data_IF_795116130195
#
_entry.id   IF_795116130195
#
_cell.length_a   1.000
_cell.length_b   1.000
_cell.length_c   1.000
_cell.angle_alpha   90.00
_cell.angle_beta   90.00
_cell.angle_gamma   90.00
#
_symmetry.space_group_name_H-M   'P 1'
#
loop_
_entity.id
_entity.type
_entity.pdbx_description
1 polymer ?
#
# COMPACT_ATOMS: atom_id res chain seq x y z
N UNK A 1 -27.79 -18.82 24.49
CA UNK A 1 -26.70 -18.07 24.19
C UNK A 1 -26.14 -17.56 22.82
N UNK A 2 -26.36 -17.65 22.04
CA UNK A 2 -26.02 -17.75 20.57
C UNK A 2 -26.25 -16.04 19.87
N UNK A 3 -27.55 -15.94 20.47
CA UNK A 3 -28.29 -14.47 19.59
C UNK A 3 -26.66 -13.12 20.36
N UNK A 4 -26.75 -13.37 21.65
CA UNK A 4 -25.90 -12.16 22.46
C UNK A 4 -24.82 -11.95 21.59
N UNK A 5 -24.13 -13.46 21.77
CA UNK A 5 -22.49 -13.34 21.20
C UNK A 5 -22.22 -13.35 19.67
N UNK A 6 -23.53 -13.59 18.82
CA UNK A 6 -23.63 -13.28 17.00
C UNK A 6 -23.66 -11.67 17.20
N UNK A 7 -24.80 -10.93 18.14
CA UNK A 7 -24.60 -9.53 18.38
C UNK A 7 -23.26 -8.96 18.32
N UNK A 8 -22.82 -9.23 19.39
CA UNK A 8 -21.39 -8.53 19.97
C UNK A 8 -20.21 -8.87 18.87
N UNK A 9 -20.36 -10.41 18.12
CA UNK A 9 -19.33 -10.44 17.17
C UNK A 9 -19.70 -9.25 16.04
N UNK A 10 -20.92 -8.97 15.39
CA UNK A 10 -21.15 -8.29 14.44
C UNK A 10 -20.67 -6.54 14.88
N UNK A 11 -21.24 -6.74 16.14
CA UNK A 11 -20.67 -4.86 16.39
C UNK A 11 -19.58 -4.61 16.43
N UNK A 12 -18.32 -5.53 17.00
CA UNK A 12 -17.30 -5.67 17.20
C UNK A 12 -16.45 -5.39 16.04
N UNK A 13 -16.81 -6.10 14.86
CA UNK A 13 -16.30 -5.93 13.54
C UNK A 13 -16.91 -5.07 12.97
N UNK A 14 -18.21 -4.38 13.05
CA UNK A 14 -18.56 -3.27 12.43
C UNK A 14 -17.73 -1.89 13.34
N UNK A 15 -17.62 -1.83 14.59
CA UNK A 15 -16.58 -1.16 14.89
C UNK A 15 -15.05 -1.48 14.48
N UNK A 16 -14.42 -2.65 14.39
CA UNK A 16 -13.16 -2.62 13.91
C UNK A 16 -13.07 -2.04 12.15
N UNK A 17 -14.42 -2.49 11.61
CA UNK A 17 -14.42 -1.67 10.29
C UNK A 17 -14.23 -0.31 10.37
N UNK A 18 -14.84 0.43 11.15
CA UNK A 18 -15.47 2.21 11.26
C UNK A 18 -14.09 2.45 11.28
N UNK A 19 -12.89 1.71 12.55
CA UNK A 19 -12.00 2.14 12.84
C UNK A 19 -10.78 2.06 11.87
N UNK A 20 -10.91 1.07 10.77
CA UNK A 20 -9.64 0.77 9.69
C UNK A 20 -10.18 1.65 8.68
N UNK A 21 -11.27 1.94 8.43
CA UNK A 21 -11.46 3.05 7.43
C UNK A 21 -11.87 4.62 7.49
N UNK A 22 -11.29 5.22 8.88
CA UNK A 22 -11.06 5.94 9.69
C UNK A 22 -9.88 6.54 9.17
N UNK A 23 -9.29 5.68 9.89
CA UNK A 23 -7.68 5.37 9.64
C UNK A 23 -6.96 5.60 8.38
N UNK A 24 -7.47 5.14 7.78
CA UNK A 24 -7.25 5.12 6.12
C UNK A 24 -7.99 6.39 5.39
N UNK A 25 -8.91 6.42 5.91
CA UNK A 25 -9.72 8.22 5.12
C UNK A 25 -8.71 9.30 5.75
N UNK A 26 -8.13 9.08 7.31
CA UNK A 26 -7.07 10.66 7.36
C UNK A 26 -5.91 10.27 6.63
N UNK A 27 -5.39 9.25 6.95
CA UNK A 27 -3.89 8.76 6.27
C UNK A 27 -3.40 9.12 5.08
N UNK A 28 -4.28 8.10 4.31
CA UNK A 28 -4.38 8.23 2.48
C UNK A 28 -5.53 9.35 2.30
N UNK A 29 -6.89 9.59 2.77
CA UNK A 29 -6.87 10.97 1.96
C UNK A 29 -8.09 10.43 1.17
N UNK A 30 -8.00 10.71 -0.49
CA UNK A 30 -8.61 9.97 -1.54
C UNK A 30 -8.17 8.85 -1.86
N UNK A 31 -7.16 8.34 -1.62
CA UNK A 31 -6.76 7.30 -1.60
C UNK A 31 -7.18 5.83 -0.96
N UNK A 32 -7.39 6.70 0.96
CA UNK A 32 -8.42 6.08 1.80
C UNK A 32 -9.75 5.69 1.17
N UNK A 33 -10.69 6.45 0.07
CA UNK A 33 -11.93 6.46 -0.15
C UNK A 33 -11.56 5.23 -1.71
N UNK A 34 -10.98 5.18 -2.01
CA UNK A 34 -10.66 4.18 -2.88
C UNK A 34 -11.00 2.92 -2.16
N UNK A 35 -9.67 2.76 -1.22
CA UNK A 35 -9.84 1.85 -0.21
C UNK A 35 -10.83 1.43 0.35
N UNK A 36 -11.80 2.55 0.82
CA UNK A 36 -12.77 2.30 1.56
C UNK A 36 -14.07 1.57 0.15
N UNK A 37 -14.43 1.51 -1.28
CA UNK A 37 -15.05 1.39 -1.88
C UNK A 37 -14.66 -0.07 -2.42
N UNK A 38 -13.25 -0.51 -2.13
CA UNK A 38 -13.23 -1.52 -2.31
C UNK A 38 -13.09 -2.87 -1.09
N UNK A 39 -13.20 -1.93 0.08
CA UNK A 39 -13.35 -2.33 1.35
C UNK A 39 -14.73 -3.29 1.67
N UNK A 40 -15.74 -2.24 1.11
CA UNK A 40 -17.50 -2.29 0.41
C UNK A 40 -17.76 -3.20 -0.88
N UNK A 41 -16.92 -3.45 -1.12
CA UNK A 41 -16.91 -4.27 -2.78
C UNK A 41 -16.50 -5.87 -2.35
N UNK A 42 -15.65 -5.76 -1.47
CA UNK A 42 -15.14 -6.75 -0.91
C UNK A 42 -16.05 -7.54 -0.06
N UNK A 43 -16.35 -6.63 0.98
CA UNK A 43 -17.58 -7.33 1.58
C UNK A 43 -19.16 -8.18 1.11
N UNK A 44 -19.43 -7.37 -0.20
CA UNK A 44 -20.72 -7.00 -0.67
C UNK A 44 -20.41 -8.88 -1.45
N UNK A 45 -19.08 -9.01 -2.03
CA UNK A 45 -18.82 -10.01 -2.69
C UNK A 45 -18.89 -11.01 -1.80
N UNK A 46 -18.26 -11.11 -1.18
CA UNK A 46 -18.00 -12.38 0.21
C UNK A 46 -19.27 -12.47 0.55
N UNK A 47 -19.78 -11.39 1.60
CA UNK A 47 -21.16 -11.38 1.89
C UNK A 47 -22.66 -12.40 0.54
N UNK A 48 -22.42 -11.95 -0.60
CA UNK A 48 -23.15 -12.30 -1.76
C UNK A 48 -22.92 -14.08 -1.46
N UNK A 49 -22.16 -14.50 -1.92
CA UNK A 49 -21.33 -15.54 -2.30
C UNK A 49 -21.50 -16.58 -0.93
N UNK A 50 -21.64 -16.14 0.29
CA UNK A 50 -22.28 -16.57 1.26
C UNK A 50 -23.54 -17.25 1.55
N UNK A 51 -24.19 -15.97 1.09
CA UNK A 51 -25.54 -16.09 0.81
C UNK A 51 -26.13 -16.96 -0.04
N UNK A 52 -25.52 -16.94 -1.10
CA UNK A 52 -25.66 -18.01 -1.91
C UNK A 52 -25.62 -19.30 -1.84
N UNK A 53 -24.70 -20.26 -1.02
CA UNK A 53 -24.03 -21.01 -0.40
C UNK A 53 -24.76 -21.43 0.67
N UNK A 54 -25.81 -20.42 1.07
CA UNK A 54 -26.63 -21.02 2.03
C UNK A 54 -28.13 -21.06 1.55
N UNK A 55 -28.18 -20.73 0.33
CA UNK A 55 -29.28 -21.15 -0.94
C UNK A 55 -29.28 -22.39 -1.43
N UNK A 56 -27.99 -22.70 -1.56
CA UNK A 56 -27.47 -24.07 -2.26
C UNK A 56 -26.96 -25.12 -1.54
N UNK A 57 -26.61 -25.31 -0.53
CA UNK A 57 -25.91 -25.95 0.14
C UNK A 57 -26.04 -26.27 1.97
N UNK A 58 -27.38 -25.28 1.77
CA UNK A 58 -27.92 -25.09 3.53
C UNK A 58 -26.67 -24.71 4.42
N UNK A 59 -25.27 -23.80 3.85
CA UNK A 59 -24.48 -23.42 4.63
C UNK A 59 -24.84 -22.29 5.76
N UNK A 60 -25.05 -22.50 6.57
CA UNK A 60 -25.39 -21.77 8.05
C UNK A 60 -24.01 -21.01 8.51
N UNK A 61 -24.29 -20.01 8.79
CA UNK A 61 -23.02 -18.94 9.02
C UNK A 61 -23.15 -18.93 10.37
N UNK A 62 -21.85 -19.30 11.27
CA UNK A 62 -21.54 -19.69 12.79
C UNK A 62 -21.02 -18.55 13.36
N UNK A 63 -20.89 -18.41 14.76
CA UNK A 63 -19.82 -17.01 14.94
C UNK A 63 -18.25 -17.45 14.87
N UNK A 64 -18.05 -18.75 14.47
CA UNK A 64 -16.60 -18.91 14.05
C UNK A 64 -16.67 -18.34 12.97
N UNK A 65 -17.10 -18.44 12.08
CA UNK A 65 -17.20 -18.45 10.86
C UNK A 65 -17.54 -16.85 10.37
N UNK A 66 -17.82 -15.75 11.40
CA UNK A 66 -18.25 -14.36 11.63
C UNK A 66 -16.60 -14.27 11.66
N UNK A 67 -16.38 -14.48 12.79
CA UNK A 67 -14.75 -14.22 13.53
C UNK A 67 -13.77 -14.31 12.19
N UNK A 68 -13.59 -15.27 11.42
CA UNK A 68 -13.48 -15.16 10.43
C UNK A 68 -13.09 -14.19 9.05
N UNK A 69 -14.73 -13.75 8.87
CA UNK A 69 -15.34 -12.60 8.09
C UNK A 69 -14.37 -11.38 8.20
N UNK A 70 -14.78 -10.96 9.81
CA UNK A 70 -13.91 -10.10 9.99
C UNK A 70 -12.21 -9.91 10.11
N UNK A 71 -11.77 -11.25 10.32
CA UNK A 71 -10.38 -11.12 10.42
C UNK A 71 -9.81 -11.26 8.66
N UNK A 72 -10.99 -11.56 7.46
CA UNK A 72 -10.11 -11.46 6.28
C UNK A 72 -10.71 -10.17 5.76
N UNK A 73 -11.84 -9.50 6.30
CA UNK A 73 -11.85 -8.01 5.84
C UNK A 73 -10.52 -7.06 6.79
N UNK A 74 -9.76 -7.65 7.85
CA UNK A 74 -8.45 -6.52 7.85
C UNK A 74 -7.97 -7.05 7.09
N UNK A 75 -7.32 -8.38 6.40
CA UNK A 75 -6.22 -8.66 5.90
C UNK A 75 -6.53 -8.02 4.41
N UNK A 76 -7.98 -7.83 3.92
CA UNK A 76 -7.98 -6.96 2.71
C UNK A 76 -7.43 -5.49 2.82
N UNK A 77 -7.23 -4.49 4.13
CA UNK A 77 -6.83 -3.52 4.39
C UNK A 77 -5.64 -3.68 4.17
N UNK A 78 -5.31 -4.65 4.72
CA UNK A 78 -3.67 -4.42 4.65
C UNK A 78 -2.80 -4.71 3.39
N UNK A 79 -3.98 -5.44 2.57
CA UNK A 79 -3.58 -5.14 0.86
C UNK A 79 -3.38 -3.92 0.11
N UNK A 80 -4.27 -3.36 0.81
CA UNK A 80 -4.68 -1.65 0.21
C UNK A 80 -3.24 -0.71 0.60
N UNK A 81 -2.88 -0.94 1.87
CA UNK A 81 -1.68 -0.54 2.84
C UNK A 81 -0.66 -0.48 1.78
N UNK A 82 -0.49 -1.75 1.81
CA UNK A 82 1.01 -2.77 0.92
C UNK A 82 0.92 -1.84 -0.40
N UNK A 83 0.01 -1.71 -1.59
CA UNK A 83 -0.31 -1.28 -2.60
C UNK A 83 -0.35 0.28 -2.29
N UNK A 84 -0.20 1.22 -1.84
CA UNK A 84 -0.63 2.63 -1.17
C UNK A 84 0.58 3.10 -0.93
N UNK A 85 1.64 2.45 0.33
CA UNK A 85 3.05 2.80 0.37
C UNK A 85 3.77 2.43 -0.49
N UNK A 86 3.78 1.57 -1.30
CA UNK A 86 4.52 1.59 -3.10
C UNK A 86 4.05 2.47 -3.46
N UNK A 87 3.44 2.69 -3.79
CA UNK A 87 3.03 4.20 -4.62
C UNK A 87 3.72 5.72 -3.97
N UNK A 88 3.75 5.54 -2.52
CA UNK A 88 4.58 6.43 -1.98
C UNK A 88 6.25 6.45 -2.17
N UNK A 89 6.39 5.07 -1.92
CA UNK A 89 7.85 4.37 -2.53
C UNK A 89 8.19 5.50 -3.43
N UNK A 90 7.99 4.92 -5.03
CA UNK A 90 7.47 5.87 -6.36
C UNK A 90 7.63 6.96 -5.78
N UNK A 91 6.95 7.39 -5.49
CA UNK A 91 6.59 8.88 -5.41
C UNK A 91 8.31 9.53 -4.55
N UNK A 92 8.74 8.71 -3.31
CA UNK A 92 10.17 9.18 -3.15
C UNK A 92 11.08 9.38 -4.03
N UNK A 93 11.09 8.40 -4.55
CA UNK A 93 12.24 7.96 -5.68
C UNK A 93 11.76 9.02 -6.95
N UNK A 94 11.27 10.44 -6.54
CA UNK A 94 11.30 11.00 -7.88
C UNK A 94 10.12 10.87 -9.07
N UNK A 95 9.20 10.06 -8.63
CA UNK A 95 8.23 9.59 -10.04
C UNK A 95 6.94 10.61 -9.66
N UNK A 96 6.39 10.97 -11.03
CA UNK A 96 5.09 11.28 -10.97
C UNK A 96 4.20 10.50 -10.42
N UNK A 97 3.42 11.00 -9.58
CA UNK A 97 1.88 10.10 -9.52
C UNK A 97 1.36 9.31 -10.54
N UNK A 98 1.06 9.98 -11.93
CA UNK A 98 0.78 8.99 -12.59
C UNK A 98 1.46 7.70 -13.35
N UNK A 99 2.99 7.71 -13.15
CA UNK A 99 3.70 6.80 -13.40
C UNK A 99 4.16 5.84 -12.26
N UNK A 100 3.94 6.91 -10.85
CA UNK A 100 4.24 5.85 -9.40
C UNK A 100 3.52 4.85 -9.31
N UNK A 101 1.73 5.13 -9.75
CA UNK A 101 0.83 3.85 -9.94
C UNK A 101 0.92 2.67 -10.24
N UNK A 102 1.18 2.60 -11.91
CA UNK A 102 1.45 1.22 -12.41
C UNK A 102 2.99 0.63 -11.86
N UNK A 103 3.77 1.37 -11.47
CA UNK A 103 4.94 0.46 -11.52
C UNK A 103 4.59 0.06 -9.69
N UNK A 104 4.08 0.76 -8.65
CA UNK A 104 3.95 0.26 -7.36
C UNK A 104 3.12 -1.09 -7.58
N UNK A 105 2.20 -0.78 -8.59
CA UNK A 105 1.60 -1.94 -8.73
C UNK A 105 1.88 -3.42 -9.14
N UNK A 106 2.56 -3.63 -9.68
CA UNK A 106 3.74 -4.09 -10.11
C UNK A 106 4.51 -4.36 -9.53
N UNK A 107 5.38 -4.25 -8.17
CA UNK A 107 5.73 -4.66 -7.29
C UNK A 107 4.81 -5.21 -5.83
N UNK A 108 3.79 -4.47 -5.70
CA UNK A 108 2.68 -4.70 -4.74
C UNK A 108 2.12 -6.05 -4.96
N UNK A 109 1.48 -6.26 -6.18
CA UNK A 109 0.78 -7.42 -6.85
C UNK A 109 1.66 -8.64 -6.23
N UNK A 110 3.38 -8.66 -6.29
CA UNK A 110 3.76 -9.87 -5.71
C UNK A 110 3.76 -10.11 -4.40
N UNK A 111 3.80 -9.35 -3.43
CA UNK A 111 3.68 -9.18 -1.97
C UNK A 111 2.26 -9.47 -1.62
N UNK A 112 1.22 -9.13 -2.37
CA UNK A 112 0.00 -9.28 -2.15
C UNK A 112 -0.89 -10.79 -2.48
N UNK A 113 -0.11 -10.99 -3.49
CA UNK A 113 -0.34 -12.35 -4.04
C UNK A 113 0.40 -13.58 -2.92
N UNK A 114 1.51 -13.18 -2.66
CA UNK A 114 2.30 -14.33 -1.56
C UNK A 114 1.73 -14.42 -0.29
N UNK A 115 1.16 -13.11 0.27
CA UNK A 115 0.94 -12.93 1.17
C UNK A 115 -1.12 -13.69 1.60
N UNK A 116 -1.29 -13.49 0.73
CA UNK A 116 -2.74 -13.91 0.60
C UNK A 116 -2.58 -15.48 -0.07
N UNK A 117 -1.84 -15.90 -0.74
CA UNK A 117 -1.84 -17.69 -0.65
C UNK A 117 -0.80 -17.98 0.49
N UNK A 118 0.07 -17.34 0.91
CA UNK A 118 0.22 -18.10 2.81
C UNK A 118 -1.11 -18.27 3.52
N UNK A 119 -1.93 -17.11 3.60
CA UNK A 119 -3.31 -17.40 4.41
C UNK A 119 -4.31 -18.41 3.50
N UNK A 120 -4.04 -18.13 2.42
CA UNK A 120 -5.27 -19.57 2.09
C UNK A 120 -4.61 -20.74 2.63
N UNK A 121 -3.48 -21.52 2.11
CA UNK A 121 -2.84 -21.76 2.34
C UNK A 121 -2.82 -22.68 4.02
N UNK A 122 -2.91 -21.93 4.99
CA UNK A 122 -2.97 -21.71 5.91
C UNK A 122 -4.81 -22.13 6.78
N UNK A 123 -5.52 -21.31 5.91
CA UNK A 123 -6.58 -21.97 5.80
C UNK A 123 -6.72 -23.02 5.00
N UNK A 124 -6.44 -23.41 4.39
CA UNK A 124 -7.17 -25.03 3.40
C UNK A 124 -6.52 -26.01 5.03
N UNK A 125 -5.35 -25.88 5.20
CA UNK A 125 -4.84 -26.94 6.01
C UNK A 125 -5.60 -26.74 7.21
N UNK A 126 -6.29 -25.77 7.90
CA UNK A 126 -7.01 -26.06 8.92
C UNK A 126 -8.77 -26.25 8.83
N UNK A 127 -8.79 -25.74 7.58
CA UNK A 127 -10.14 -26.47 7.06
C UNK A 127 -10.46 -28.22 7.15
N UNK A 128 -9.01 -28.42 6.84
CA UNK A 128 -9.21 -30.20 6.77
C UNK A 128 -8.79 -30.83 7.92
N UNK A 129 -7.90 -29.98 8.71
CA UNK A 129 -7.81 -30.72 10.21
C UNK A 129 -8.73 -30.34 11.40
N UNK A 130 -9.38 -29.09 10.92
CA UNK A 130 -10.39 -28.71 12.20
C UNK A 130 -11.76 -29.71 11.87
N UNK A 131 -12.39 -29.63 13.60
CA UNK A 131 -13.77 -30.34 13.29
C UNK A 131 -14.51 -29.03 14.15
N UNK A 132 -15.64 -29.41 14.04
CA UNK A 132 -16.44 -28.38 14.40
C UNK A 132 -16.55 -26.81 14.00
N UNK A 133 -16.84 -25.95 14.84
CA UNK A 133 -16.55 -24.34 14.67
C UNK A 133 -15.24 -23.86 13.95
N UNK A 134 -14.18 -24.40 14.36
CA UNK A 134 -12.93 -23.68 13.94
C UNK A 134 -13.00 -24.03 11.97
N UNK A 135 -13.63 -25.00 11.74
CA UNK A 135 -14.26 -25.87 10.23
C UNK A 135 -14.65 -24.35 9.40
N UNK A 136 -15.73 -23.85 10.34
CA UNK A 136 -16.56 -22.64 9.97
C UNK A 136 -15.66 -21.78 9.61
N UNK A 137 -14.69 -21.28 10.49
CA UNK A 137 -13.83 -20.10 10.80
C UNK A 137 -12.39 -20.08 9.52
N UNK A 138 -12.32 -21.63 9.72
CA UNK A 138 -10.81 -21.76 8.28
C UNK A 138 -11.84 -21.33 7.13
N UNK A 139 -12.85 -21.95 6.21
CA UNK A 139 -13.52 -21.71 5.38
C UNK A 139 -13.93 -20.51 4.92
N UNK A 140 -14.44 -19.62 6.07
CA UNK A 140 -14.90 -18.01 5.87
C UNK A 140 -13.50 -17.28 5.80
N UNK A 141 -12.11 -17.94 6.46
CA UNK A 141 -10.99 -16.76 6.03
C UNK A 141 -10.42 -17.45 5.11
N UNK A 142 -10.63 -18.71 4.11
CA UNK A 142 -10.21 -19.15 3.09
C UNK A 142 -10.73 -18.57 1.98
N UNK A 143 -12.02 -17.99 2.16
CA UNK A 143 -12.94 -17.38 0.73
C UNK A 143 -12.61 -16.18 1.30
N UNK A 144 -12.62 -15.21 1.96
CA UNK A 144 -12.44 -13.80 2.32
C UNK A 144 -10.97 -13.94 1.85
N UNK A 145 -9.91 -14.74 1.77
CA UNK A 145 -8.61 -14.36 1.35
C UNK A 145 -8.39 -14.77 -0.02
N UNK A 146 -9.66 -15.26 -0.86
CA UNK A 146 -9.50 -15.73 -1.98
C UNK A 146 -10.06 -14.52 -2.65
N UNK A 147 -11.21 -13.90 -2.23
CA UNK A 147 -11.97 -12.57 -2.95
C UNK A 147 -11.06 -11.47 -2.99
N UNK A 148 -10.50 -11.22 -1.85
CA UNK A 148 -9.44 -10.18 -1.50
C UNK A 148 -8.47 -10.05 -2.49
N UNK A 149 -7.91 -11.34 -3.02
CA UNK A 149 -7.10 -11.52 -4.31
C UNK A 149 -7.89 -10.87 -5.59
N UNK A 150 -9.14 -11.40 -5.70
CA UNK A 150 -10.00 -10.99 -6.58
C UNK A 150 -10.25 -9.36 -6.93
N UNK A 151 -10.69 -8.68 -5.54
CA UNK A 151 -10.93 -7.41 -5.18
C UNK A 151 -10.16 -6.42 -5.31
N UNK A 152 -8.71 -6.68 -5.28
CA UNK A 152 -7.22 -6.02 -5.34
C UNK A 152 -7.02 -6.52 -6.78
N UNK A 153 -7.22 -6.87 -7.56
CA UNK A 153 -6.96 -7.15 -9.02
C UNK A 153 -7.96 -6.73 -9.67
N UNK A 154 -9.13 -6.77 -9.55
CA UNK A 154 -10.26 -6.52 -10.35
C UNK A 154 -11.21 -5.28 -10.49
N UNK A 155 -10.78 -4.93 -8.87
CA UNK A 155 -11.38 -3.44 -8.31
C UNK A 155 -10.39 -2.73 -8.32
N UNK A 156 -9.73 -3.01 -7.21
CA UNK A 156 -8.45 -1.58 -6.57
C UNK A 156 -7.84 -1.65 -7.12
N UNK A 157 -6.80 -2.33 -8.15
CA UNK A 157 -5.77 -1.81 -9.48
C UNK A 157 -6.49 -0.87 -10.60
N UNK A 158 -7.19 -1.72 -10.81
CA UNK A 158 -7.54 -0.09 -12.49
C UNK A 158 -7.98 1.03 -11.81
N UNK A 159 -9.07 0.45 -10.67
CA UNK A 159 -9.72 1.55 -10.08
C UNK A 159 -8.49 3.25 -9.33
N UNK A 160 -7.32 2.52 -8.82
CA UNK A 160 -6.43 3.50 -8.81
C UNK A 160 -5.67 4.24 -9.97
N UNK A 161 -5.15 3.08 -10.90
CA UNK A 161 -4.79 3.60 -11.94
C UNK A 161 -5.78 4.46 -12.92
N UNK A 162 -6.85 4.01 -13.02
CA UNK A 162 -7.91 5.43 -13.95
C UNK A 162 -7.83 6.44 -13.07
N UNK A 163 -7.72 6.53 -11.60
CA UNK A 163 -8.17 7.65 -10.65
C UNK A 163 -6.49 8.45 -11.15
N UNK A 164 -5.35 8.02 -11.41
CA UNK A 164 -4.43 8.57 -11.52
C UNK A 164 -3.76 9.20 -13.15
N UNK A 165 -4.86 8.52 -13.56
CA UNK A 165 -5.21 9.45 -15.33
C UNK A 165 -5.95 11.03 -14.91
N UNK A 166 -6.69 11.06 -13.83
CA UNK A 166 -7.49 12.57 -13.84
C UNK A 166 -6.71 13.53 -13.34
N UNK A 167 -6.79 14.52 -14.00
CA UNK A 167 -5.92 16.09 -13.49
C UNK A 167 -6.35 16.32 -12.24
N UNK A 168 -7.14 16.14 -11.86
CA UNK A 168 -7.37 16.47 -10.12
C UNK A 168 -6.75 15.50 -9.16
N UNK A 169 -6.19 14.60 -9.47
CA UNK A 169 -5.47 14.07 -8.46
C UNK A 169 -4.12 13.99 -8.50
N UNK A 170 -3.46 14.96 -9.33
CA UNK A 170 -2.38 15.64 -9.18
C UNK A 170 -2.10 16.55 -8.34
N UNK A 171 -2.60 16.94 -7.63
CA UNK A 171 -2.55 17.67 -6.42
C UNK A 171 -1.95 17.01 -5.46
N UNK A 172 -0.77 17.50 -4.98
CA UNK A 172 -0.22 16.78 -3.61
C UNK A 172 -0.85 16.93 -2.29
N UNK A 173 -2.06 17.94 -1.91
CA UNK A 173 -2.44 18.41 -0.91
C UNK A 173 -3.93 17.41 -0.94
N UNK A 174 -4.68 16.86 -2.01
CA UNK A 174 -5.52 16.00 -2.21
C UNK A 174 -4.84 14.54 -2.02
N UNK A 175 -4.08 14.37 -2.69
CA UNK A 175 -3.33 12.69 -2.57
C UNK A 175 -3.19 12.11 -1.31
N UNK A 176 -2.80 12.86 -0.10
CA UNK A 176 -2.61 12.42 1.31
C UNK A 176 -1.29 12.26 1.14
N UNK A 177 -0.76 12.07 -0.27
CA UNK A 177 1.15 12.28 -0.04
C UNK A 177 1.93 13.20 -0.31
N UNK A 178 1.28 14.36 -0.19
CA UNK A 178 2.12 15.96 0.10
C UNK A 178 3.01 15.85 0.91
N UNK A 179 3.36 14.69 2.02
CA UNK A 179 4.83 14.48 2.40
C UNK A 179 5.53 14.15 1.68
N UNK A 180 5.24 13.10 0.76
CA UNK A 180 6.42 12.11 0.47
C UNK A 180 6.52 13.02 -0.56
N UNK A 181 6.05 14.11 -1.75
CA UNK A 181 5.95 15.05 -2.61
C UNK A 181 7.36 15.77 -1.97
N UNK A 182 7.30 16.73 -0.80
CA UNK A 182 8.19 17.71 -0.04
C UNK A 182 9.33 17.25 0.42
N UNK A 183 9.35 15.77 0.90
CA UNK A 183 10.57 14.60 1.03
C UNK A 183 11.32 14.72 0.15
N UNK A 184 10.77 13.99 -1.34
CA UNK A 184 11.34 13.60 -2.08
C UNK A 184 12.04 15.31 -3.28
N UNK A 185 11.54 16.31 -3.07
CA UNK A 185 12.42 17.71 -3.58
C UNK A 185 13.49 17.86 -2.50
N UNK A 186 13.22 17.75 -1.32
CA UNK A 186 14.14 17.52 -0.26
C UNK A 186 15.40 16.99 -0.91
N UNK A 187 15.17 15.98 -1.11
CA UNK A 187 16.29 15.07 -1.10
C UNK A 187 16.68 15.16 -2.90
N UNK A 188 16.08 15.87 -3.93
CA UNK A 188 16.69 15.98 -5.02
C UNK A 188 17.28 17.18 -4.92
N UNK A 189 17.54 18.42 -4.13
CA UNK A 189 17.82 19.59 -3.82
C UNK A 189 19.52 19.06 -3.50
N UNK A 190 19.18 18.62 -1.95
CA UNK A 190 20.41 17.82 -1.49
C UNK A 190 21.59 17.07 -2.89
N UNK A 191 20.92 16.17 -2.78
CA UNK A 191 21.35 15.40 -3.94
C UNK A 191 22.09 16.58 -5.39
N UNK A 192 21.66 17.25 -5.65
CA UNK A 192 22.10 18.28 -6.58
C UNK A 192 23.08 19.51 -5.98
N UNK A 193 22.43 20.03 -4.58
CA UNK A 193 24.05 20.72 -4.07
C UNK A 193 25.28 20.24 -3.61
N UNK A 194 25.32 18.65 -3.64
CA UNK A 194 26.20 17.64 -3.37
C UNK A 194 27.00 17.31 -4.50
N UNK A 195 26.61 16.95 -5.31
CA UNK A 195 27.01 17.37 -6.99
C UNK A 195 27.70 18.45 -7.26
N UNK A 196 26.90 19.37 -7.10
CA UNK A 196 27.60 21.12 -7.25
C UNK A 196 28.46 21.17 -6.22
N UNK A 197 28.64 20.69 -5.22
CA UNK A 197 29.81 21.17 -4.62
C UNK A 197 31.04 20.38 -4.96
N UNK A 198 30.67 18.77 -5.59
CA UNK A 198 32.03 18.32 -5.74
C UNK A 198 32.41 18.75 -7.38
N UNK A 199 31.75 18.87 -8.85
CA UNK A 199 32.25 19.80 -9.67
C UNK A 199 32.81 21.10 -8.75
N UNK A 200 32.25 21.65 -8.08
CA UNK A 200 33.43 22.88 -7.79
C UNK A 200 34.46 22.77 -7.25
N UNK A 201 34.30 21.11 -6.54
CA UNK A 201 36.17 20.59 -6.05
C UNK A 201 36.90 20.32 -6.63
N UNK A 202 36.08 19.65 -7.86
CA UNK A 202 37.19 19.31 -9.19
C UNK A 202 37.67 20.92 -9.73
N UNK A 203 36.70 21.59 -10.19
CA UNK A 203 37.26 22.81 -11.08
C UNK A 203 38.52 23.55 -10.39
N UNK A 204 38.89 23.18 -8.92
CA UNK A 204 39.92 24.08 -8.22
C UNK A 204 40.83 23.47 -8.34
N UNK A 205 40.54 21.83 -7.83
CA UNK A 205 42.17 21.02 -8.16
C UNK A 205 42.69 20.48 -9.57
N UNK A 206 41.61 21.04 -10.87
CA UNK A 206 42.40 20.97 -11.86
C UNK A 206 43.18 22.78 -12.58
N UNK A 207 42.86 23.81 -11.85
CA UNK A 207 43.29 25.01 -11.72
C UNK A 207 45.29 24.81 -11.98
N UNK A 208 45.67 25.22 -12.79
CA UNK A 208 46.94 25.15 -13.41
C UNK A 208 47.50 26.23 -12.16
N UNK A 209 48.77 25.67 -11.54
CA UNK A 209 49.48 26.38 -10.50
C UNK A 209 50.08 27.30 -11.62
N UNK A 210 49.77 28.64 -11.78
CA UNK A 210 50.66 29.46 -12.59
C UNK A 210 52.03 29.97 -11.97
N UNK A 211 52.88 29.73 -12.82
CA UNK A 211 54.27 29.72 -12.12
C UNK A 211 55.00 31.19 -12.34
N UNK A 212 54.94 31.61 -10.62
CA UNK A 212 55.51 32.82 -10.48
C UNK A 212 56.92 32.67 -10.77
N UNK A 213 57.57 32.71 -11.75
CA UNK A 213 58.98 32.87 -12.20
C UNK A 213 59.42 33.98 -11.46
N UNK A 214 59.89 34.31 -10.48
CA UNK A 214 60.43 35.24 -10.17
C UNK A 214 62.42 35.60 -10.87
N UNK A 215 62.00 36.76 -11.55
CA UNK A 215 64.01 36.81 -12.14
C UNK A 215 64.08 38.08 -11.57
N UNK A 216 65.47 37.45 -10.33
CA UNK A 216 66.11 38.45 -10.17
C UNK A 216 66.81 38.91 -11.09
N UNK A 217 66.83 40.29 -11.09
CA UNK A 217 68.02 40.99 -11.78
C UNK A 217 68.58 41.22 -11.06
N UNK A 218 69.97 40.64 -10.97
CA UNK A 218 71.55 41.57 -11.00
C UNK A 218 72.15 42.38 -11.61
N UNK A 219 71.67 44.05 -11.13
CA UNK A 219 72.55 44.69 -11.59
C UNK A 219 74.05 44.72 -11.20
N UNK A 220 75.21 44.46 -11.70
CA UNK A 220 76.33 44.59 -11.20
C UNK A 220 77.18 45.63 -12.00
N UNK A 221 77.79 46.27 -11.40
CA UNK A 221 78.56 47.92 -11.74
C UNK A 221 79.64 47.59 -12.53
N UNK A 222 80.02 48.60 -13.37
CA UNK A 222 81.06 48.98 -13.31
C UNK A 222 79.99 50.25 -14.56
#
# INVERSE_FOLDING_TARGET
>A
MGEASLRAGIIAGLVGLVLVALWALFYYRMLGVVAMLSLVASFLLVYGFIVLLGRWIGYSLDLAGIAGLIIGLGTTADSFVIYFERIKDEILNGSSFRSAVPRAWQRARSTIVTGNFVSLLAAVILYFLAIGEVKGFAFTLGLTTLFDVVVAFMVTAPMVILLSRRRFFHSPHINGLGAAFRSAERHSEEHQRAAKIDSKTDDVATAPADSTSTTASTKGEK
#
